data_IF_732758000860
#
_entry.id   IF_732758000860
#
_cell.length_a   1.000
_cell.length_b   1.000
_cell.length_c   1.000
_cell.angle_alpha   90.00
_cell.angle_beta   90.00
_cell.angle_gamma   90.00
#
_symmetry.space_group_name_H-M   'P 1'
#
loop_
_entity.id
_entity.type
_entity.pdbx_description
1 polymer ?
#
# COMPACT_ATOMS: atom_id res chain seq x y z
N UNK A 1 6.86 -6.23 28.42
CA UNK A 1 5.03 -6.76 28.73
C UNK A 1 4.35 -5.36 29.72
N UNK A 2 2.88 -5.23 29.50
CA UNK A 2 2.34 -4.68 30.56
C UNK A 2 2.54 -5.66 31.90
N UNK A 3 2.18 -4.29 32.98
CA UNK A 3 2.86 -5.86 34.39
C UNK A 3 1.12 -6.09 34.53
N UNK A 4 0.25 -6.08 34.17
CA UNK A 4 -1.15 -6.99 33.92
C UNK A 4 -0.50 -8.02 33.05
N UNK A 5 0.35 -8.09 32.51
CA UNK A 5 0.43 -9.79 31.19
C UNK A 5 1.69 -10.30 31.52
N UNK A 6 1.59 -11.28 32.21
CA UNK A 6 2.81 -12.04 32.13
C UNK A 6 2.83 -14.07 31.81
N UNK A 7 3.45 -14.22 31.86
CA UNK A 7 3.65 -15.80 31.29
C UNK A 7 2.92 -17.09 32.06
N UNK A 8 2.52 -16.39 33.50
CA UNK A 8 2.08 -16.90 33.86
C UNK A 8 0.24 -17.22 33.73
N UNK A 9 -0.40 -15.94 33.09
CA UNK A 9 -1.64 -15.30 33.05
C UNK A 9 -1.75 -15.39 31.63
N UNK A 10 -1.12 -15.59 30.72
CA UNK A 10 -1.44 -14.97 29.70
C UNK A 10 -0.73 -16.79 28.84
N UNK A 11 -1.33 -16.90 27.37
CA UNK A 11 -0.71 -18.02 26.46
C UNK A 11 -0.91 -17.06 24.95
N UNK A 12 0.28 -17.05 24.44
CA UNK A 12 0.90 -16.15 23.10
C UNK A 12 0.07 -17.63 21.79
N UNK A 13 -0.91 -17.02 21.07
CA UNK A 13 -1.43 -18.12 20.41
C UNK A 13 -0.45 -18.17 18.75
N UNK A 14 -0.01 -16.77 18.89
CA UNK A 14 0.54 -16.68 17.51
C UNK A 14 1.40 -15.31 17.57
N UNK A 15 2.59 -15.08 16.94
CA UNK A 15 3.41 -14.13 17.43
C UNK A 15 3.86 -14.44 15.92
N UNK A 16 4.20 -13.56 14.51
CA UNK A 16 4.17 -13.33 13.52
C UNK A 16 4.67 -11.96 13.11
N UNK A 17 5.64 -11.74 12.43
CA UNK A 17 5.87 -11.03 11.65
C UNK A 17 5.56 -10.74 10.23
N UNK A 18 5.02 -9.32 10.25
CA UNK A 18 4.22 -8.74 8.79
C UNK A 18 5.09 -8.44 7.97
N UNK A 19 5.12 -8.51 6.65
CA UNK A 19 5.92 -7.55 5.77
C UNK A 19 5.01 -6.86 5.00
N UNK A 20 4.66 -5.84 5.12
CA UNK A 20 4.27 -4.90 3.95
C UNK A 20 4.84 -4.37 2.63
N UNK A 21 3.90 -4.01 1.97
CA UNK A 21 4.53 -3.24 0.48
C UNK A 21 3.89 -2.45 0.44
N UNK A 22 5.21 -1.27 -0.51
CA UNK A 22 4.58 -0.43 -1.48
C UNK A 22 5.17 0.08 -2.66
N UNK A 23 3.93 -0.98 -3.28
CA UNK A 23 4.51 -0.72 -4.92
C UNK A 23 3.37 -0.29 -5.85
N UNK A 24 3.22 0.18 -6.95
CA UNK A 24 2.19 0.62 -7.76
C UNK A 24 2.88 -0.59 -8.96
N UNK A 25 1.64 -1.20 -10.19
CA UNK A 25 1.90 -2.06 -10.90
C UNK A 25 2.30 -0.83 -11.97
N UNK A 26 3.37 -0.88 -13.23
CA UNK A 26 3.28 0.16 -13.93
C UNK A 26 2.44 0.39 -15.22
N UNK A 27 1.91 -0.92 -15.37
CA UNK A 27 0.52 -0.99 -16.45
C UNK A 27 -0.75 -1.41 -15.68
N UNK A 28 -1.83 -0.85 -15.62
CA UNK A 28 -3.21 -1.16 -15.04
C UNK A 28 -4.18 -1.88 -16.12
N UNK A 29 -3.55 -2.00 -17.11
CA UNK A 29 -5.03 -2.33 -18.51
C UNK A 29 -3.82 -3.01 -18.81
N UNK A 30 -4.16 -4.56 -19.77
CA UNK A 30 -3.93 -5.31 -21.08
C UNK A 30 -4.63 -5.67 -22.09
N UNK A 31 -4.98 -4.77 -22.96
CA UNK A 31 -6.71 -5.24 -23.97
C UNK A 31 -8.00 -4.76 -22.70
N UNK A 32 -8.70 -6.01 -22.86
CA UNK A 32 -9.63 -5.99 -22.26
C UNK A 32 -9.61 -6.69 -20.64
N UNK A 33 -8.51 -6.75 -20.36
CA UNK A 33 -8.00 -6.85 -18.91
C UNK A 33 -7.43 -5.65 -17.92
N UNK A 34 -7.94 -5.86 -16.63
CA UNK A 34 -7.48 -4.80 -15.72
C UNK A 34 -6.98 -4.97 -14.13
N UNK A 35 -6.35 -4.17 -14.08
CA UNK A 35 -6.43 -4.57 -12.97
C UNK A 35 -6.76 -3.49 -11.97
N UNK A 36 -6.69 -3.65 -10.42
CA UNK A 36 -7.88 -2.53 -9.14
C UNK A 36 -7.46 -2.85 -8.15
N UNK A 37 -7.28 -1.79 -6.71
CA UNK A 37 -6.83 -2.21 -5.52
C UNK A 37 -5.65 -2.60 -5.41
N UNK A 38 -5.32 -3.87 -4.55
CA UNK A 38 -4.19 -4.47 -4.33
C UNK A 38 -3.31 -5.25 -5.38
N UNK A 39 -4.23 -5.53 -6.58
CA UNK A 39 -3.21 -5.90 -7.02
C UNK A 39 -2.56 -4.55 -8.57
N UNK A 40 -3.29 -3.62 -8.22
CA UNK A 40 -2.54 -2.38 -9.29
C UNK A 40 -1.93 -1.39 -7.73
N UNK A 41 -2.06 -1.35 -7.09
CA UNK A 41 -0.76 -0.99 -5.85
C UNK A 41 -1.02 -1.86 -4.35
N UNK A 42 -0.26 -1.30 -4.16
CA UNK A 42 0.34 -2.03 -2.52
C UNK A 42 0.29 -1.02 -1.17
N UNK A 43 0.01 -1.18 -0.26
CA UNK A 43 0.83 0.18 0.79
C UNK A 43 0.17 0.21 1.49
N UNK A 44 1.39 0.09 2.71
CA UNK A 44 0.99 0.06 4.04
C UNK A 44 -0.36 0.29 5.23
N UNK A 45 -0.23 -0.32 6.25
CA UNK A 45 -1.77 -0.41 6.49
C UNK A 45 -1.53 1.00 7.30
N UNK A 46 -0.83 1.52 7.41
CA UNK A 46 -1.02 2.34 8.62
C UNK A 46 -1.80 3.97 8.38
N UNK A 47 -2.40 3.71 7.37
CA UNK A 47 -3.30 4.81 7.07
C UNK A 47 -4.88 4.02 6.86
N UNK A 48 -4.99 2.68 6.79
CA UNK A 48 -5.98 2.10 6.71
C UNK A 48 -6.88 2.52 5.66
N UNK A 49 -6.15 2.92 4.33
CA UNK A 49 -6.89 3.40 3.30
C UNK A 49 -6.60 2.57 2.03
N UNK A 50 -6.25 1.54 2.12
CA UNK A 50 -6.02 0.59 1.10
C UNK A 50 -7.58 -0.19 0.21
N UNK A 51 -8.46 -0.02 1.23
CA UNK A 51 -9.64 -0.81 1.09
C UNK A 51 -10.57 0.24 0.05
N UNK A 52 -10.16 1.74 0.93
CA UNK A 52 -11.06 3.25 0.31
C UNK A 52 -10.50 3.24 -0.86
N UNK A 53 -8.92 2.62 -1.20
CA UNK A 53 -8.65 3.18 -2.28
C UNK A 53 -9.01 2.26 -3.89
N UNK A 54 -8.97 0.94 -3.35
CA UNK A 54 -9.17 -0.06 -4.07
C UNK A 54 -11.29 -0.05 -4.48
N UNK A 55 -11.55 0.63 -3.56
CA UNK A 55 -13.04 0.70 -3.79
C UNK A 55 -13.14 2.01 -5.50
N UNK A 56 -12.40 2.70 -4.87
CA UNK A 56 -12.20 3.97 -5.74
C UNK A 56 -11.60 3.80 -7.37
N UNK A 57 -11.09 2.97 -7.21
CA UNK A 57 -10.35 2.52 -8.66
C UNK A 57 -11.55 1.55 -9.46
N UNK A 58 -12.22 0.59 -8.61
CA UNK A 58 -13.48 0.00 -9.33
C UNK A 58 -14.67 0.33 -9.59
N UNK A 59 -14.94 2.19 -8.63
CA UNK A 59 -15.91 2.80 -9.02
C UNK A 59 -15.41 3.47 -10.60
N UNK A 60 -14.34 3.89 -10.45
CA UNK A 60 -13.50 4.73 -11.51
C UNK A 60 -13.67 3.55 -12.75
N UNK A 61 -13.09 2.39 -12.85
CA UNK A 61 -13.36 1.89 -14.21
C UNK A 61 -15.06 1.44 -14.27
N UNK A 62 -15.57 0.95 -13.01
CA UNK A 62 -16.73 0.68 -13.56
C UNK A 62 -18.01 1.49 -14.01
N UNK A 63 -18.14 2.90 -13.68
CA UNK A 63 -18.79 3.66 -14.43
C UNK A 63 -18.31 3.76 -16.08
N UNK A 64 -17.00 3.54 -16.51
CA UNK A 64 -16.20 3.87 -17.87
C UNK A 64 -16.80 2.97 -18.63
N UNK A 65 -16.87 1.53 -18.34
CA UNK A 65 -17.46 0.41 -18.57
C UNK A 65 -18.04 0.18 -19.42
N UNK A 66 -18.97 1.12 -18.31
CA UNK A 66 -21.00 1.04 -18.70
C UNK A 66 -20.74 1.61 -19.53
N UNK A 67 -20.37 3.16 -19.64
CA UNK A 67 -20.94 4.07 -20.88
C UNK A 67 -20.58 3.01 -22.11
N UNK A 68 -19.48 2.21 -22.35
CA UNK A 68 -18.65 1.87 -23.46
C UNK A 68 -19.79 0.82 -24.31
N UNK A 69 -20.18 -0.38 -22.67
CA UNK A 69 -21.48 -1.16 -23.41
C UNK A 69 -22.34 -0.52 -23.62
N UNK A 70 -22.70 0.60 -23.04
CA UNK A 70 -24.16 1.20 -23.81
C UNK A 70 -23.90 1.97 -25.38
N UNK A 71 -22.63 2.29 -25.78
CA UNK A 71 -22.21 2.87 -26.72
C UNK A 71 -22.69 4.40 -26.61
N UNK A 72 -22.49 4.58 -25.60
CA UNK A 72 -22.33 6.22 -24.98
C UNK A 72 -20.83 6.77 -25.35
N UNK A 73 -20.00 5.85 -24.81
CA UNK A 73 -18.62 6.60 -25.09
C UNK A 73 -17.28 4.72 -25.67
N UNK A 74 -16.70 6.19 -26.41
CA UNK A 74 -15.35 5.69 -27.31
C UNK A 74 -14.41 4.64 -26.33
N UNK A 75 -14.11 3.50 -27.04
CA UNK A 75 -12.83 2.65 -25.81
C UNK A 75 -11.66 3.20 -25.40
N UNK A 76 -11.40 4.14 -26.05
CA UNK A 76 -10.23 5.37 -25.40
C UNK A 76 -10.28 5.87 -23.90
N UNK A 77 -11.76 6.22 -23.55
CA UNK A 77 -12.27 6.35 -22.07
C UNK A 77 -11.58 5.81 -21.32
N UNK A 78 -11.32 4.45 -21.61
CA UNK A 78 -10.22 3.48 -20.91
C UNK A 78 -9.04 3.67 -20.49
N UNK A 79 -8.61 4.34 -21.25
CA UNK A 79 -7.15 5.12 -21.06
C UNK A 79 -7.08 5.72 -19.81
N UNK A 80 -8.10 6.60 -19.68
CA UNK A 80 -7.85 7.24 -18.49
C UNK A 80 -7.86 6.73 -16.98
N UNK A 81 -7.89 5.47 -17.12
CA UNK A 81 -8.64 5.31 -15.83
C UNK A 81 -7.26 5.07 -15.14
N UNK A 82 -5.99 4.34 -15.66
CA UNK A 82 -4.57 5.04 -14.74
C UNK A 82 -4.28 5.81 -14.05
N UNK A 83 -4.11 6.87 -15.37
CA UNK A 83 -4.37 8.12 -15.72
C UNK A 83 -4.89 9.11 -14.32
N UNK A 84 -5.64 8.95 -14.10
CA UNK A 84 -6.67 9.29 -12.77
C UNK A 84 -6.36 8.76 -11.25
N UNK A 85 -6.15 7.70 -11.64
CA UNK A 85 -6.06 6.71 -10.06
C UNK A 85 -4.46 6.20 -9.56
N UNK A 86 -3.94 6.26 -10.48
CA UNK A 86 -2.34 5.87 -10.33
C UNK A 86 -1.69 7.34 -9.40
N UNK A 87 -1.96 8.51 -10.00
CA UNK A 87 -1.51 9.35 -9.03
C UNK A 87 -1.86 9.54 -7.57
N UNK A 88 -3.51 9.51 -7.68
CA UNK A 88 -3.88 9.12 -6.28
C UNK A 88 -3.35 8.15 -5.16
N UNK A 89 -3.42 6.91 -5.55
CA UNK A 89 -3.01 6.09 -5.10
C UNK A 89 -1.16 5.96 -4.43
N UNK A 90 -0.71 6.49 -5.78
CA UNK A 90 0.21 6.79 -5.14
C UNK A 90 0.77 8.06 -4.04
N UNK A 91 -0.07 9.18 -4.29
CA UNK A 91 -0.10 10.23 -2.91
C UNK A 91 -0.75 9.15 -1.46
N UNK A 92 -1.51 8.61 -1.62
CA UNK A 92 -1.74 7.62 -0.47
C UNK A 92 -0.68 6.74 0.06
N UNK A 93 0.21 5.78 -0.68
CA UNK A 93 0.99 5.20 -0.56
C UNK A 93 2.24 6.24 0.10
N UNK A 94 2.45 7.12 -0.20
CA UNK A 94 3.50 8.24 0.28
C UNK A 94 3.21 8.75 1.78
N UNK A 95 1.83 8.88 2.18
CA UNK A 95 1.42 9.51 2.67
C UNK A 95 1.40 8.15 4.08
N UNK A 96 0.88 7.00 3.71
CA UNK A 96 1.04 5.47 4.55
C UNK A 96 2.78 5.53 4.89
N UNK A 97 3.29 5.67 3.99
CA UNK A 97 4.85 5.40 4.32
C UNK A 97 5.53 6.56 5.50
N UNK A 98 5.17 7.74 5.50
CA UNK A 98 5.16 9.03 6.29
C UNK A 98 4.67 9.14 7.83
N UNK A 99 3.78 8.06 7.63
CA UNK A 99 2.84 7.81 8.99
C UNK A 99 3.24 6.68 9.37
N UNK A 100 3.98 5.86 8.91
CA UNK A 100 4.75 4.44 9.68
C UNK A 100 5.98 5.30 10.15
N UNK A 101 6.53 5.99 9.43
CA UNK A 101 8.11 6.57 10.25
C UNK A 101 7.91 7.26 11.35
N UNK A 102 6.72 8.09 11.47
CA UNK A 102 6.54 9.10 12.57
C UNK A 102 6.47 7.81 13.23
N UNK A 103 5.32 6.30 12.82
CA UNK A 103 5.04 5.81 14.23
C UNK A 103 6.54 5.32 14.87
N UNK A 104 7.02 4.76 14.37
CA UNK A 104 8.45 4.13 14.45
C UNK A 104 9.20 4.87 15.13
N UNK A 105 9.67 6.06 14.96
CA UNK A 105 10.02 7.48 15.60
C UNK A 105 9.52 7.45 16.95
N UNK A 106 8.92 7.22 17.20
CA UNK A 106 8.19 7.41 18.61
C UNK A 106 8.08 6.04 19.60
N UNK A 107 8.05 4.97 18.47
CA UNK A 107 8.65 3.89 19.51
C UNK A 107 10.04 3.84 20.04
N UNK A 108 11.37 4.34 19.12
CA UNK A 108 12.65 4.29 19.37
C UNK A 108 12.69 5.87 20.79
N UNK A 109 11.79 6.49 20.69
CA UNK A 109 12.37 7.35 21.88
C UNK A 109 11.34 7.47 22.95
N UNK A 110 10.45 6.00 23.02
CA UNK A 110 10.25 5.42 24.35
C UNK A 110 11.16 4.94 24.78
N UNK A 111 11.85 3.53 24.08
CA UNK A 111 13.06 3.37 24.09
C UNK A 111 14.50 4.01 25.20
N UNK A 112 14.51 5.33 24.56
CA UNK A 112 15.74 6.05 25.16
C UNK A 112 16.64 5.84 23.75
N UNK A 113 16.32 5.15 22.67
CA UNK A 113 16.91 5.27 21.63
C UNK A 113 17.27 6.31 20.88
N UNK A 114 18.26 6.53 20.17
CA UNK A 114 18.33 7.99 19.18
C UNK A 114 17.57 7.30 17.38
N UNK A 115 16.48 8.00 17.03
CA UNK A 115 16.05 7.24 15.90
C UNK A 115 17.74 7.54 14.83
N UNK A 116 17.85 7.04 14.07
CA UNK A 116 18.40 7.57 13.22
C UNK A 116 17.63 7.67 11.50
N UNK A 117 17.07 8.00 11.27
CA UNK A 117 17.14 8.31 9.12
C UNK A 117 18.22 7.01 8.86
N UNK A 118 17.55 6.06 8.18
CA UNK A 118 18.07 5.63 7.16
C UNK A 118 17.73 6.28 5.68
N UNK A 119 19.31 6.65 5.15
CA UNK A 119 19.22 7.63 3.68
C UNK A 119 19.30 6.30 2.55
N UNK A 120 18.89 5.21 3.03
CA UNK A 120 18.73 3.69 2.09
C UNK A 120 17.04 3.38 1.90
N UNK A 121 16.28 4.01 1.90
CA UNK A 121 14.81 3.64 2.51
C UNK A 121 14.04 3.02 3.65
N UNK A 122 12.68 2.95 3.65
CA UNK A 122 12.02 2.28 4.85
C UNK A 122 11.86 1.36 5.15
N UNK A 123 12.62 0.25 4.30
CA UNK A 123 12.78 -1.47 4.19
C UNK A 123 13.92 -1.50 5.02
N UNK A 124 14.95 -0.86 5.18
CA UNK A 124 16.53 -0.79 5.72
C UNK A 124 16.03 -0.58 7.21
N UNK A 125 15.23 0.76 7.49
CA UNK A 125 15.12 1.43 8.96
C UNK A 125 14.40 0.54 9.47
N UNK A 126 13.38 0.20 9.55
CA UNK A 126 12.20 -1.44 9.83
C UNK A 126 11.81 -2.44 9.26
N UNK A 127 13.56 -3.41 9.49
CA UNK A 127 13.70 -4.70 8.73
C UNK A 127 12.70 -5.70 9.81
N UNK A 128 11.98 -5.28 10.13
CA UNK A 128 11.01 -6.41 11.28
C UNK A 128 9.49 -6.09 11.29
N UNK A 129 9.24 -4.79 10.62
CA UNK A 129 7.92 -4.09 10.30
C UNK A 129 7.63 -3.85 9.54
N UNK A 130 8.32 -3.45 8.53
CA UNK A 130 7.91 -2.86 7.05
C UNK A 130 9.34 -3.55 5.96
N UNK A 131 8.43 -4.36 5.41
CA UNK A 131 10.11 -4.22 4.56
C UNK A 131 9.44 -3.80 2.66
N UNK A 132 10.05 -3.22 1.66
CA UNK A 132 9.91 -2.89 0.65
C UNK A 132 10.27 -4.05 -0.03
N UNK A 133 9.72 -4.91 -1.06
CA UNK A 133 10.46 -5.65 -1.81
C UNK A 133 9.69 -5.78 -2.95
N UNK A 134 10.86 -5.08 -4.33
CA UNK A 134 10.85 -5.15 -5.93
C UNK A 134 9.83 -6.50 -5.90
N UNK A 135 8.68 -6.20 -6.19
CA UNK A 135 8.20 -7.12 -6.64
C UNK A 135 8.54 -7.79 -8.09
N UNK A 136 9.25 -8.88 -8.36
CA UNK A 136 10.06 -9.47 -9.07
C UNK A 136 9.33 -9.44 -10.81
N UNK A 137 8.02 -8.76 -10.69
CA UNK A 137 7.23 -9.22 -12.10
C UNK A 137 8.03 -8.04 -12.82
N UNK A 138 7.59 -7.46 -14.05
CA UNK A 138 8.72 -6.50 -14.40
C UNK A 138 7.90 -5.54 -14.78
N UNK A 139 6.43 -5.96 -14.55
CA UNK A 139 5.43 -4.87 -14.52
C UNK A 139 5.21 -3.95 -13.26
N UNK A 140 6.07 -4.18 -12.46
CA UNK A 140 5.85 -3.59 -10.82
C UNK A 140 7.11 -2.28 -10.79
N UNK A 141 6.87 -1.22 -9.97
CA UNK A 141 7.74 -0.27 -9.91
C UNK A 141 7.55 0.11 -7.97
N UNK A 142 8.87 0.37 -7.45
CA UNK A 142 8.41 0.74 -6.34
C UNK A 142 8.10 2.25 -6.35
N UNK A 143 7.14 2.95 -5.11
CA UNK A 143 7.00 3.99 -4.82
C UNK A 143 7.72 4.71 -4.13
#
# INVERSE_FOLDING_TARGET
>A
MSPWINKNNSKIERAVVYKFHACIADKWRDKNIFIAGDAAHQMPPFLGAGMGTGIRDAFNLAWKIYLIIKGMAEENLLETYQQEREPHANWTIQQAKLIGEMMEHYSYREKGEKYVPSSKGYGEVFPHSVSYTHLTLPTNREV
#
